data_IF_623132442141
#
_entry.id   IF_623132442141
#
_cell.length_a   1.000
_cell.length_b   1.000
_cell.length_c   1.000
_cell.angle_alpha   90.00
_cell.angle_beta   90.00
_cell.angle_gamma   90.00
#
_symmetry.space_group_name_H-M   'P 1'
#
loop_
_entity.id
_entity.type
_entity.pdbx_description
1 polymer ?
#
# COMPACT_ATOMS: atom_id res chain seq x y z
N UNK A 1 -0.87 3.72 -17.61
CA UNK A 1 -0.29 4.96 -18.35
C UNK A 1 1.37 5.05 -18.40
N UNK A 2 1.60 5.31 -17.14
CA UNK A 2 3.01 4.88 -16.92
C UNK A 2 3.83 3.88 -18.05
N UNK A 3 3.18 2.76 -17.73
CA UNK A 3 3.51 2.01 -18.56
C UNK A 3 3.60 1.44 -19.57
N UNK A 4 2.89 2.50 -20.52
CA UNK A 4 2.36 2.63 -21.41
C UNK A 4 3.87 4.10 -22.36
N UNK A 5 4.46 4.29 -21.13
CA UNK A 5 5.44 5.72 -21.70
C UNK A 5 4.54 6.76 -22.02
N UNK A 6 3.45 6.87 -21.80
CA UNK A 6 2.16 8.02 -21.65
C UNK A 6 2.22 9.19 -20.93
N UNK A 7 2.68 8.75 -19.23
CA UNK A 7 3.45 9.68 -18.37
C UNK A 7 4.42 8.73 -17.71
N UNK A 8 5.51 9.49 -16.99
CA UNK A 8 6.71 9.31 -15.66
C UNK A 8 5.32 9.09 -14.29
N UNK A 9 5.78 7.91 -14.23
CA UNK A 9 5.34 7.20 -12.60
C UNK A 9 5.87 8.05 -11.74
N UNK A 10 5.62 8.70 -11.18
CA UNK A 10 4.90 10.08 -10.15
C UNK A 10 4.92 9.26 -8.67
N UNK A 11 4.05 7.97 -8.91
CA UNK A 11 3.22 7.71 -7.68
C UNK A 11 4.76 6.07 -7.10
N UNK A 12 5.12 5.39 -7.48
CA UNK A 12 5.85 5.09 -6.83
C UNK A 12 7.25 5.36 -6.65
N UNK A 13 8.20 6.17 -6.65
CA UNK A 13 8.65 7.39 -6.25
C UNK A 13 8.90 7.94 -4.92
N UNK A 14 7.26 8.20 -5.12
CA UNK A 14 6.77 9.07 -3.81
C UNK A 14 6.63 8.09 -2.71
N UNK A 15 6.20 7.13 -2.56
CA UNK A 15 6.08 5.86 -1.77
C UNK A 15 7.40 5.60 -1.50
N UNK A 16 8.23 5.46 -2.36
CA UNK A 16 9.85 4.94 -2.16
C UNK A 16 10.77 5.87 -1.28
N UNK A 17 10.43 7.07 -1.27
CA UNK A 17 10.74 8.38 -0.75
C UNK A 17 10.01 8.77 0.57
N UNK A 18 8.91 8.08 0.83
CA UNK A 18 8.35 7.70 2.25
C UNK A 18 8.89 6.46 2.94
N UNK A 19 9.40 5.60 2.23
CA UNK A 19 9.74 4.51 2.93
C UNK A 19 11.10 4.43 3.42
N UNK A 20 12.02 5.25 2.38
CA UNK A 20 13.50 5.75 2.94
C UNK A 20 13.21 6.99 4.38
N UNK A 21 12.55 7.92 3.91
CA UNK A 21 12.02 8.41 5.10
C UNK A 21 11.55 7.94 6.62
N UNK A 22 10.96 6.94 6.42
CA UNK A 22 9.92 6.31 7.95
C UNK A 22 10.28 5.02 7.96
N UNK A 23 11.20 4.12 7.76
CA UNK A 23 12.13 3.01 7.63
C UNK A 23 13.51 3.11 8.37
N UNK A 24 13.30 2.78 9.76
CA UNK A 24 14.52 2.62 10.19
C UNK A 24 15.56 1.53 9.89
N UNK A 25 14.54 0.54 9.87
CA UNK A 25 14.77 -0.62 9.44
C UNK A 25 15.82 -0.85 8.27
N UNK A 26 16.73 -1.89 7.76
CA UNK A 26 17.42 -2.35 6.15
C UNK A 26 16.29 -2.57 5.71
N UNK A 27 16.32 -1.96 4.33
CA UNK A 27 15.01 -1.38 3.28
C UNK A 27 15.52 -2.18 1.92
N UNK A 28 15.26 -3.22 1.51
CA UNK A 28 15.06 -3.87 0.11
C UNK A 28 13.67 -3.23 -0.47
N UNK A 29 13.88 -2.36 -1.58
CA UNK A 29 12.65 -2.63 -2.14
C UNK A 29 12.21 -2.77 -3.82
N UNK A 30 11.37 -3.84 -4.06
CA UNK A 30 10.91 -4.02 -5.49
C UNK A 30 10.50 -3.24 -5.96
N UNK A 31 10.33 -2.62 -7.30
CA UNK A 31 9.59 -2.01 -7.77
C UNK A 31 9.36 -2.80 -9.09
N UNK A 32 7.81 -2.24 -9.50
CA UNK A 32 6.81 -2.87 -10.91
C UNK A 32 6.27 -1.90 -11.27
N UNK A 33 6.46 -1.08 -12.56
CA UNK A 33 5.24 -0.55 -13.43
C UNK A 33 4.56 -1.48 -14.11
N UNK A 34 3.94 -1.53 -13.62
CA UNK A 34 2.10 -2.98 -14.72
C UNK A 34 1.19 -1.92 -15.36
N UNK A 35 0.85 -3.05 -16.61
CA UNK A 35 -0.70 -1.94 -17.59
C UNK A 35 -1.75 -2.15 -16.22
N UNK A 36 -2.67 -1.14 -16.23
CA UNK A 36 -4.20 -1.06 -15.92
C UNK A 36 -4.70 -2.43 -16.76
N UNK A 37 -4.60 -3.70 -16.33
CA UNK A 37 -4.73 -4.71 -16.57
C UNK A 37 -4.75 -5.91 -15.68
N UNK A 38 -5.87 -6.32 -15.41
CA UNK A 38 -6.40 -7.54 -14.35
C UNK A 38 -5.17 -8.62 -13.82
N UNK A 39 -4.59 -8.99 -15.02
CA UNK A 39 -3.67 -10.51 -14.86
C UNK A 39 -2.70 -10.02 -14.38
N UNK A 40 -2.27 -9.29 -15.25
CA UNK A 40 -0.65 -8.13 -14.60
C UNK A 40 -0.30 -7.66 -13.60
N UNK A 41 -1.51 -7.09 -13.11
CA UNK A 41 -1.76 -6.58 -11.57
C UNK A 41 -1.71 -8.14 -10.68
N UNK A 42 -2.45 -8.92 -10.96
CA UNK A 42 -2.40 -10.27 -10.27
C UNK A 42 -0.98 -10.83 -9.97
N UNK A 43 -0.22 -10.79 -11.53
CA UNK A 43 0.73 -11.86 -11.63
C UNK A 43 1.98 -11.06 -10.43
N UNK A 44 1.77 -9.40 -10.68
CA UNK A 44 2.82 -9.04 -10.03
C UNK A 44 2.68 -8.72 -8.63
N UNK A 45 1.05 -8.61 -8.06
CA UNK A 45 1.41 -8.84 -6.47
C UNK A 45 1.52 -10.65 -6.51
N UNK A 46 1.23 -11.29 -6.75
CA UNK A 46 1.87 -12.40 -6.20
C UNK A 46 3.06 -12.56 -6.36
N UNK A 47 3.71 -12.29 -7.60
CA UNK A 47 5.12 -12.49 -7.92
C UNK A 47 5.67 -11.76 -6.46
N UNK A 48 5.26 -10.58 -5.71
CA UNK A 48 6.37 -10.09 -4.93
C UNK A 48 5.66 -10.22 -3.39
N UNK A 49 4.23 -10.79 -3.29
CA UNK A 49 3.97 -11.58 -2.56
C UNK A 49 4.45 -13.09 -1.41
N UNK A 50 4.76 -14.18 -3.35
CA UNK A 50 5.16 -15.35 -2.46
C UNK A 50 6.77 -16.10 -3.21
N UNK A 51 7.13 -15.33 -4.09
CA UNK A 51 8.14 -15.83 -4.53
C UNK A 51 9.65 -14.36 -4.12
N UNK A 52 9.33 -13.03 -3.84
CA UNK A 52 9.99 -12.04 -3.22
C UNK A 52 9.46 -12.07 -1.87
N UNK A 53 9.04 -12.73 -1.21
CA UNK A 53 8.34 -12.73 0.66
C UNK A 53 8.52 -10.83 0.86
N UNK A 54 7.99 -10.16 0.05
CA UNK A 54 7.88 -8.82 0.50
C UNK A 54 7.03 -9.06 2.38
N UNK A 55 7.41 -7.93 3.16
CA UNK A 55 6.62 -7.82 4.53
C UNK A 55 5.45 -7.27 3.59
N UNK A 56 5.30 -5.63 3.13
CA UNK A 56 4.32 -4.94 2.36
C UNK A 56 4.82 -5.08 1.22
N UNK A 57 3.27 -4.61 0.35
CA UNK A 57 3.34 -4.46 -1.19
C UNK A 57 2.14 -3.43 -1.21
N UNK A 58 2.58 -1.99 -1.74
CA UNK A 58 1.60 -0.92 -1.74
C UNK A 58 1.42 -0.85 -3.61
N UNK A 59 0.15 -0.75 -3.90
CA UNK A 59 0.20 -0.91 -4.74
C UNK A 59 0.01 0.88 -5.49
N UNK A 60 -0.28 1.97 -6.45
CA UNK A 60 -0.69 3.06 -6.32
C UNK A 60 -1.08 3.54 -7.71
N UNK A 61 -2.66 4.13 -7.85
CA UNK A 61 -3.01 4.01 -9.07
C UNK A 61 -4.48 3.15 -9.59
N UNK A 62 -5.35 3.33 -10.60
CA UNK A 62 -5.98 2.48 -10.75
C UNK A 62 -7.09 2.11 -9.56
N UNK A 63 -7.50 3.12 -8.90
CA UNK A 63 -8.67 2.68 -7.74
C UNK A 63 -9.73 3.91 -7.78
N UNK A 64 -9.89 4.45 -9.22
CA UNK A 64 -11.59 5.25 -9.19
C UNK A 64 -12.45 3.91 -9.65
N UNK A 65 -13.50 5.02 -10.46
CA UNK A 65 -14.56 4.09 -10.82
C UNK A 65 -14.32 4.01 -12.15
N UNK A 66 -13.33 4.49 -12.57
CA UNK A 66 -13.51 4.12 -14.35
C UNK A 66 -13.35 2.50 -14.81
N UNK A 67 -13.59 2.09 -15.68
CA UNK A 67 -13.77 0.87 -16.60
C UNK A 67 -12.45 0.39 -16.73
N UNK A 68 -10.96 1.51 -16.76
CA UNK A 68 -9.71 0.66 -16.68
C UNK A 68 -9.31 0.71 -15.01
N UNK A 69 -10.01 1.21 -14.41
CA UNK A 69 -9.69 1.38 -12.91
C UNK A 69 -9.77 -0.06 -12.68
N UNK A 70 -8.80 -1.30 -12.51
CA UNK A 70 -8.97 -2.86 -11.91
C UNK A 70 -8.37 -3.27 -10.80
N UNK A 71 -7.62 -2.05 -10.00
CA UNK A 71 -6.45 -2.67 -9.26
C UNK A 71 -7.30 -3.18 -7.86
N UNK A 72 -8.40 -2.32 -7.33
CA UNK A 72 -9.20 -2.98 -6.63
C UNK A 72 -9.98 -4.41 -6.36
N UNK A 73 -9.99 -5.05 -7.59
CA UNK A 73 -10.56 -5.83 -8.51
C UNK A 73 -9.47 -6.92 -8.21
N UNK A 74 -8.44 -6.63 -8.97
CA UNK A 74 -6.94 -7.34 -8.76
C UNK A 74 -6.44 -7.50 -7.39
N UNK A 75 -6.14 -7.23 -6.82
CA UNK A 75 -6.03 -6.89 -5.47
C UNK A 75 -6.38 -7.87 -4.46
N UNK A 76 -8.33 -7.69 -3.97
CA UNK A 76 -9.11 -8.77 -3.92
C UNK A 76 -8.83 -10.16 -4.43
N UNK A 77 -8.31 -10.15 -5.79
CA UNK A 77 -8.68 -11.44 -6.17
C UNK A 77 -7.43 -12.32 -5.44
N UNK A 78 -6.44 -11.49 -5.23
CA UNK A 78 -5.38 -12.14 -4.55
C UNK A 78 -4.97 -12.46 -3.68
N UNK A 79 -5.69 -11.70 -2.46
CA UNK A 79 -5.54 -11.61 -0.66
C UNK A 79 -6.66 -12.84 -0.19
N UNK A 80 -5.52 -13.73 0.72
CA UNK A 80 -6.59 -14.11 1.58
C UNK A 80 -7.79 -14.08 2.21
N UNK A 81 -7.72 -12.50 3.16
CA UNK A 81 -8.30 -11.69 3.93
C UNK A 81 -8.58 -10.38 3.64
N UNK A 82 -8.97 -9.85 3.69
CA UNK A 82 -9.40 -8.33 3.42
C UNK A 82 -9.53 -7.55 5.05
N UNK A 83 -8.84 -6.41 4.75
CA UNK A 83 -8.46 -5.80 6.10
C UNK A 83 -9.49 -4.51 6.13
N UNK A 84 -11.05 -4.33 6.13
CA UNK A 84 -11.83 -3.54 5.41
C UNK A 84 -11.66 -1.96 6.27
N UNK A 85 -10.57 -1.74 7.23
CA UNK A 85 -10.35 -0.80 8.17
C UNK A 85 -9.40 0.10 7.21
N UNK A 86 -8.74 -0.76 6.32
CA UNK A 86 -7.50 0.25 5.39
C UNK A 86 -8.15 0.97 4.46
N UNK A 87 -9.48 0.47 3.85
CA UNK A 87 -10.03 1.44 2.99
C UNK A 87 -11.24 2.40 3.68
N UNK A 88 -11.88 2.58 4.24
CA UNK A 88 -12.30 3.22 5.26
C UNK A 88 -11.09 4.16 5.74
N UNK A 89 -10.25 4.14 6.45
CA UNK A 89 -9.18 4.90 6.84
C UNK A 89 -8.61 6.00 5.77
N UNK A 90 -8.58 5.09 4.43
CA UNK A 90 -7.95 6.25 3.40
C UNK A 90 -8.83 6.56 2.84
N UNK A 91 -10.79 6.57 2.26
CA UNK A 91 -11.25 7.39 2.20
C UNK A 91 -11.43 8.44 3.67
N UNK A 92 -11.48 8.02 4.35
CA UNK A 92 -12.04 9.28 5.51
C UNK A 92 -10.66 10.27 5.37
N UNK A 93 -9.43 9.84 5.34
CA UNK A 93 -8.67 11.18 5.18
C UNK A 93 -8.73 11.68 3.78
N UNK A 94 -8.57 11.10 2.47
CA UNK A 94 -9.09 12.03 1.20
C UNK A 94 -10.06 12.88 1.45
N UNK A 95 -11.14 12.26 2.16
CA UNK A 95 -12.27 13.07 2.31
C UNK A 95 -12.01 14.55 3.27
N UNK A 96 -11.35 14.72 3.80
CA UNK A 96 -11.05 16.11 4.38
C UNK A 96 -10.34 16.73 3.25
N UNK A 97 -9.84 16.52 2.23
CA UNK A 97 -9.22 16.94 1.20
C UNK A 97 -10.37 17.42 -0.18
N UNK A 98 -10.93 16.31 -0.64
CA UNK A 98 -11.48 16.38 -1.58
C UNK A 98 -12.79 15.50 -1.52
N UNK A 99 -13.93 15.81 -1.97
CA UNK A 99 -15.47 15.07 -1.55
C UNK A 99 -15.41 14.15 -2.71
N UNK A 100 -14.24 14.11 -3.31
CA UNK A 100 -14.96 13.16 -4.76
C UNK A 100 -13.88 11.50 -4.33
N UNK A 101 -13.15 11.55 -3.46
CA UNK A 101 -12.89 10.86 -2.36
C UNK A 101 -13.84 9.68 -2.22
N UNK A 102 -14.84 9.77 -2.01
CA UNK A 102 -15.86 8.98 -1.81
C UNK A 102 -15.83 7.70 -3.13
N UNK A 103 -15.66 7.91 -4.26
CA UNK A 103 -15.40 7.49 -5.59
C UNK A 103 -14.32 6.21 -5.15
N UNK A 104 -13.49 6.32 -4.21
CA UNK A 104 -11.89 5.46 -3.86
C UNK A 104 -12.49 4.22 -3.64
N UNK A 105 -12.11 3.42 -4.69
CA UNK A 105 -12.32 1.72 -4.09
C UNK A 105 -11.06 1.16 -3.42
N UNK A 106 -10.20 1.61 -2.84
CA UNK A 106 -9.09 1.25 -2.02
C UNK A 106 -9.51 0.23 -1.31
N UNK A 107 -8.34 -0.47 -1.54
CA UNK A 107 -8.49 -1.61 -0.08
C UNK A 107 -7.25 -1.99 0.41
N UNK A 108 -7.43 -2.85 1.41
CA UNK A 108 -6.18 -3.31 1.90
C UNK A 108 -6.49 -4.28 2.29
N UNK A 109 -5.02 -5.44 2.81
CA UNK A 109 -5.52 -6.53 3.15
C UNK A 109 -4.51 -7.95 3.44
N UNK A 110 -4.63 -9.18 3.19
CA UNK A 110 -3.34 -10.21 4.03
C UNK A 110 -3.18 -11.25 2.54
N UNK A 111 -1.92 -11.19 2.39
CA UNK A 111 -1.95 -12.69 1.27
C UNK A 111 -0.12 -13.60 1.86
N UNK A 112 -0.38 -14.44 2.72
CA UNK A 112 0.45 -15.07 3.47
C UNK A 112 0.83 -14.54 4.55
N UNK A 113 1.90 -13.85 4.72
CA UNK A 113 2.46 -12.91 6.17
C UNK A 113 2.79 -11.75 4.90
N UNK A 114 2.41 -11.26 3.85
CA UNK A 114 2.28 -9.99 3.26
C UNK A 114 1.04 -8.99 3.53
N UNK A 115 1.56 -7.95 4.05
CA UNK A 115 0.38 -6.49 3.95
C UNK A 115 0.05 -5.97 2.84
N UNK A 116 -0.91 -6.18 2.41
CA UNK A 116 -1.07 -5.07 0.76
C UNK A 116 -2.15 -4.20 0.92
N UNK A 117 -1.96 -3.14 0.17
CA UNK A 117 -2.67 -2.27 -0.14
C UNK A 117 -2.49 -1.23 -1.01
N UNK A 118 -3.65 -0.53 -1.71
CA UNK A 118 -4.06 0.26 -2.44
C UNK A 118 -3.93 1.71 -1.76
N UNK A 119 -3.03 2.41 -2.67
CA UNK A 119 -2.62 4.02 -2.73
C UNK A 119 -3.64 4.38 -3.87
N UNK A 120 -3.62 6.12 -3.34
CA UNK A 120 -4.67 6.62 -5.01
C UNK A 120 -3.36 7.21 -5.60
N UNK A 121 -3.67 7.66 -7.09
CA UNK A 121 -2.84 7.48 -7.83
C UNK A 121 -1.62 8.95 -7.83
N UNK A 122 -2.41 10.21 -7.03
CA UNK A 122 -1.44 11.50 -6.88
C UNK A 122 -0.83 11.20 -5.83
N UNK A 123 0.28 12.42 -6.29
CA UNK A 123 1.71 12.15 -5.83
C UNK A 123 1.15 12.60 -4.16
N UNK A 124 0.51 13.61 -4.18
CA UNK A 124 0.23 14.37 -2.98
C UNK A 124 -0.68 13.62 -2.21
N UNK A 125 -1.89 13.13 -2.40
CA UNK A 125 -2.54 12.55 -2.28
C UNK A 125 -2.15 11.31 -1.24
N UNK A 126 -1.34 10.11 -2.49
CA UNK A 126 -0.09 9.43 -1.68
C UNK A 126 0.12 9.60 -0.13
N UNK A 127 0.70 10.92 -0.34
CA UNK A 127 1.36 11.33 1.13
C UNK A 127 1.11 11.71 2.22
N UNK A 128 -0.49 12.36 1.95
CA UNK A 128 -1.52 12.72 2.96
C UNK A 128 -2.19 11.58 3.28
N UNK A 129 -2.07 10.07 2.57
CA UNK A 129 -2.74 8.77 3.00
C UNK A 129 -1.82 8.24 3.69
N UNK A 130 -0.85 7.77 2.96
CA UNK A 130 0.20 6.77 3.58
C UNK A 130 1.01 7.63 5.09
N UNK A 131 0.99 8.69 5.35
CA UNK A 131 1.41 9.36 6.06
C UNK A 131 0.51 8.85 7.91
N UNK A 132 -0.64 8.66 7.68
CA UNK A 132 -1.53 8.63 8.25
C UNK A 132 -1.80 6.90 8.66
N UNK A 133 -1.74 6.50 7.61
CA UNK A 133 -1.92 4.38 7.56
C UNK A 133 -0.83 3.94 7.54
N UNK A 134 0.15 4.35 7.53
CA UNK A 134 1.99 3.49 7.71
C UNK A 134 1.94 3.61 9.54
N UNK A 135 1.05 4.37 10.19
CA UNK A 135 0.94 4.36 11.85
C UNK A 135 0.52 2.91 12.09
N UNK A 136 -0.23 2.18 11.69
CA UNK A 136 -1.10 0.90 12.01
C UNK A 136 0.07 -0.83 10.84
N UNK A 137 0.70 -0.10 9.86
CA UNK A 137 1.33 -0.89 9.25
C UNK A 137 2.26 -2.02 10.20
N UNK A 138 3.11 -1.30 11.02
CA UNK A 138 4.10 -2.04 11.84
C UNK A 138 4.08 -3.24 12.58
N UNK A 139 2.28 -2.73 13.37
CA UNK A 139 2.06 -3.90 14.10
C UNK A 139 1.50 -4.60 13.50
N UNK A 140 0.30 -4.77 11.83
CA UNK A 140 -0.18 -5.59 11.16
C UNK A 140 0.88 -6.24 10.98
N UNK A 141 2.21 -5.62 10.26
CA UNK A 141 3.32 -6.83 9.86
C UNK A 141 3.87 -8.09 10.89
N UNK A 142 3.56 -7.41 12.55
CA UNK A 142 4.08 -8.29 13.63
C UNK A 142 2.77 -9.13 13.63
N UNK A 143 2.08 -9.02 13.61
CA UNK A 143 0.89 -9.88 13.90
C UNK A 143 0.65 -10.87 12.22
N UNK A 144 1.16 -10.82 11.36
CA UNK A 144 0.91 -11.46 10.48
C UNK A 144 2.22 -12.37 10.38
N UNK A 145 3.55 -11.88 10.96
CA UNK A 145 4.29 -12.87 10.70
C UNK A 145 5.31 -12.39 9.94
N UNK A 146 5.16 -11.47 9.84
CA UNK A 146 6.35 -10.91 9.07
C UNK A 146 7.71 -10.01 10.10
N UNK A 147 8.69 -8.93 9.37
CA UNK A 147 9.54 -8.50 9.79
C UNK A 147 9.38 -7.92 10.75
N UNK A 148 10.25 -7.52 11.87
CA UNK A 148 9.81 -6.29 12.74
C UNK A 148 10.35 -5.39 11.94
N UNK A 149 9.55 -3.81 12.06
CA UNK A 149 9.77 -2.44 11.66
C UNK A 149 10.15 -1.72 12.32
N UNK A 150 11.50 -1.42 12.95
CA UNK A 150 11.84 -0.35 13.24
C UNK A 150 11.64 0.83 12.45
N UNK A 151 11.02 1.97 12.77
CA UNK A 151 10.49 3.19 12.67
C UNK A 151 11.71 4.39 12.93
N UNK A 152 11.38 5.39 11.80
CA UNK A 152 12.27 6.64 12.14
C UNK A 152 11.04 7.83 12.85
N UNK A 153 10.68 7.73 13.91
CA UNK A 153 9.61 8.46 14.87
C UNK A 153 9.58 9.94 14.81
N UNK A 154 10.63 10.30 14.14
CA UNK A 154 10.12 11.67 13.45
C UNK A 154 9.34 12.35 12.39
N UNK A 155 9.31 10.83 11.47
CA UNK A 155 8.72 10.66 10.15
C UNK A 155 7.16 10.19 10.40
N UNK A 156 6.99 8.76 11.38
CA UNK A 156 6.39 8.07 11.79
C UNK A 156 6.16 7.65 12.87
N UNK A 157 5.34 7.89 13.75
CA UNK A 157 4.75 7.57 15.29
C UNK A 157 4.57 6.00 14.90
N UNK A 158 4.75 4.64 14.92
CA UNK A 158 4.10 4.09 14.83
C UNK A 158 2.97 3.19 16.05
N UNK A 159 2.33 2.89 16.16
CA UNK A 159 1.58 2.21 17.26
C UNK A 159 2.02 0.81 17.13
N UNK A 160 2.20 0.23 18.26
CA UNK A 160 2.14 -0.98 19.05
C UNK A 160 1.45 -1.17 20.62
N UNK A 161 0.65 -1.82 20.71
CA UNK A 161 0.29 -1.83 21.77
C UNK A 161 1.54 -2.40 22.70
N UNK A 162 1.16 -2.04 24.46
CA UNK A 162 2.31 -2.25 25.01
C UNK A 162 2.60 -4.07 25.49
N UNK A 163 1.83 -4.64 24.82
CA UNK A 163 1.71 -6.37 24.89
C UNK A 163 2.43 -6.82 24.10
N UNK A 164 2.63 -6.24 22.61
CA UNK A 164 3.47 -6.30 21.29
C UNK A 164 4.79 -6.64 21.87
N UNK A 165 4.92 -8.08 21.68
CA UNK A 165 6.64 -8.26 21.85
C UNK A 165 7.34 -8.11 20.72
N UNK A 166 9.13 -7.52 20.82
CA UNK A 166 9.78 -7.95 19.36
C UNK A 166 10.05 -9.13 19.47
N UNK A 167 9.60 -9.97 18.48
CA UNK A 167 9.89 -11.51 18.01
C UNK A 167 11.43 -11.43 17.36
#
# INVERSE_FOLDING_TARGET
RASAGTYDDEGGPAILGFLREAVASPLEAHYRCVPDDAEAIEAALIELCDEVSCAVVVTTGGTGPATRDVTPEATEAVLDRILPGFGEQMRAISLAYVPTAILSRQLGGIRGSTLVFNLPGRPKSIRETIDEIWRAVPYAVDLIGGPYLDMNDEVCNAFRPKTARRR
#
